data_IF_571940354560
#
_entry.id   IF_571940354560
#
_cell.length_a   1.000
_cell.length_b   1.000
_cell.length_c   1.000
_cell.angle_alpha   90.00
_cell.angle_beta   90.00
_cell.angle_gamma   90.00
#
_symmetry.space_group_name_H-M   'P 1'
#
loop_
_entity.id
_entity.type
_entity.pdbx_description
1 polymer ?
#
# COMPACT_ATOMS: atom_id res chain seq x y z
N UNK A 1 7.52 -4.19 19.43
CA UNK A 1 8.25 -5.55 19.97
C UNK A 1 8.80 -6.21 19.07
N UNK A 2 10.19 -6.55 19.26
CA UNK A 2 11.33 -6.55 18.49
C UNK A 2 12.06 -8.00 19.11
N UNK A 3 11.97 -9.11 18.34
CA UNK A 3 13.03 -10.43 18.71
C UNK A 3 11.84 -11.56 18.46
N UNK A 4 12.59 -12.66 19.07
CA UNK A 4 11.66 -13.98 18.57
C UNK A 4 10.64 -14.18 19.09
N UNK A 5 10.28 -13.50 20.67
CA UNK A 5 9.12 -13.55 21.04
C UNK A 5 7.78 -13.10 20.55
N UNK A 6 8.22 -11.93 20.31
CA UNK A 6 7.17 -11.26 19.46
C UNK A 6 6.69 -11.32 18.05
N UNK A 7 8.22 -11.73 17.32
CA UNK A 7 7.24 -12.72 15.99
C UNK A 7 6.59 -13.58 16.29
N UNK A 8 6.90 -14.71 17.51
CA UNK A 8 6.20 -15.65 17.91
C UNK A 8 5.15 -15.49 18.25
N UNK A 9 4.71 -14.59 19.01
CA UNK A 9 2.92 -13.72 19.17
C UNK A 9 2.31 -13.46 18.00
N UNK A 10 3.23 -12.09 17.32
CA UNK A 10 2.31 -12.18 15.39
C UNK A 10 2.12 -13.32 14.96
N UNK A 11 2.96 -14.60 15.22
CA UNK A 11 2.72 -16.06 14.16
C UNK A 11 1.27 -16.11 14.54
N UNK A 12 1.34 -16.41 16.17
CA UNK A 12 0.35 -17.30 17.35
C UNK A 12 -1.32 -16.00 16.39
N UNK A 13 -1.10 -14.98 16.68
CA UNK A 13 -2.05 -13.88 16.20
C UNK A 13 -2.52 -13.91 14.76
N UNK A 14 -1.50 -14.44 13.79
CA UNK A 14 -2.26 -14.56 12.03
C UNK A 14 -2.74 -15.60 12.09
N UNK A 15 -2.47 -16.90 12.95
CA UNK A 15 -3.33 -17.82 13.11
C UNK A 15 -4.56 -18.32 13.95
N UNK A 16 -4.17 -17.93 14.63
CA UNK A 16 -5.60 -17.73 15.82
C UNK A 16 -6.59 -17.04 15.06
N UNK A 17 -6.60 -15.86 14.53
CA UNK A 17 -7.21 -14.96 14.27
C UNK A 17 -7.60 -14.80 12.74
N UNK A 18 -7.33 -15.66 11.76
CA UNK A 18 -7.14 -15.87 10.28
C UNK A 18 -7.22 -14.37 10.23
N UNK A 19 -5.87 -14.25 10.28
CA UNK A 19 -5.34 -12.39 9.72
C UNK A 19 -4.98 -12.38 8.68
N UNK A 20 -5.44 -12.14 7.59
CA UNK A 20 -5.39 -11.83 6.20
C UNK A 20 -4.38 -11.71 5.85
N UNK A 21 -3.51 -10.66 6.26
CA UNK A 21 -1.74 -10.69 5.57
C UNK A 21 -0.78 -11.57 6.44
N UNK A 22 -0.38 -12.32 5.97
CA UNK A 22 0.94 -13.38 6.35
C UNK A 22 2.26 -12.49 6.64
N UNK A 23 2.32 -11.27 7.47
CA UNK A 23 3.64 -9.91 6.92
C UNK A 23 3.44 -9.77 8.48
N UNK A 24 4.67 -10.39 9.35
CA UNK A 24 5.06 -9.73 11.00
C UNK A 24 5.47 -8.17 10.79
N UNK A 25 5.91 -8.00 10.17
CA UNK A 25 6.36 -6.77 10.01
C UNK A 25 4.94 -5.50 10.27
N UNK A 26 4.79 -4.58 11.08
CA UNK A 26 4.15 -3.63 11.15
C UNK A 26 2.41 -4.32 11.50
N UNK A 27 2.73 -5.26 11.88
CA UNK A 27 1.57 -6.28 12.47
C UNK A 27 1.25 -5.42 13.28
N UNK A 28 0.03 -4.92 13.46
CA UNK A 28 -0.70 -4.46 15.14
C UNK A 28 -1.62 -5.58 15.62
N UNK A 29 -0.97 -5.84 16.81
CA UNK A 29 -2.07 -6.50 17.65
C UNK A 29 -2.39 -5.55 18.83
N UNK A 30 -4.07 -5.60 18.59
CA UNK A 30 -5.24 -4.97 19.77
C UNK A 30 -4.73 -5.47 21.28
N UNK A 31 -4.16 -3.95 21.90
CA UNK A 31 -4.14 -4.28 23.26
C UNK A 31 -5.10 -5.87 23.94
N UNK A 32 -6.20 -5.46 23.98
CA UNK A 32 -7.62 -6.65 24.16
C UNK A 32 -7.24 -8.10 23.79
N UNK A 33 -6.66 -8.16 22.40
CA UNK A 33 -6.19 -9.74 21.54
C UNK A 33 -5.09 -9.90 22.06
N UNK A 34 -3.94 -9.36 22.11
CA UNK A 34 -2.49 -9.44 22.64
C UNK A 34 -2.69 -10.09 24.62
N UNK A 35 -3.39 -9.32 24.92
CA UNK A 35 -3.78 -9.76 26.66
C UNK A 35 -4.51 -10.88 26.40
N UNK A 36 -5.79 -11.27 25.71
CA UNK A 36 -6.03 -12.38 25.51
C UNK A 36 -5.10 -13.60 24.79
N UNK A 37 -4.43 -13.42 24.49
CA UNK A 37 -3.15 -14.22 23.54
C UNK A 37 -2.30 -14.90 24.42
N UNK A 38 -1.77 -13.71 25.51
CA UNK A 38 -0.61 -14.13 26.32
C UNK A 38 -1.38 -14.60 27.69
N UNK A 39 -2.63 -14.53 28.03
CA UNK A 39 -3.14 -15.52 29.29
C UNK A 39 -3.13 -16.31 29.03
N UNK A 40 -3.87 -16.95 27.70
CA UNK A 40 -3.64 -18.28 27.27
C UNK A 40 -2.22 -19.04 26.99
N UNK A 41 -1.28 -18.59 26.82
CA UNK A 41 0.31 -19.38 26.75
C UNK A 41 1.01 -19.19 28.32
N UNK A 42 0.14 -18.29 29.47
CA UNK A 42 0.48 -18.88 30.71
C UNK A 42 -0.44 -19.90 31.38
N UNK A 43 -0.86 -20.33 30.49
CA UNK A 43 -2.02 -21.41 31.50
C UNK A 43 -0.93 -22.45 31.75
N UNK A 44 -1.37 -23.73 32.67
CA UNK A 44 -0.34 -25.09 33.23
C UNK A 44 -0.62 -25.85 31.73
N UNK A 45 -1.70 -25.66 31.09
CA UNK A 45 -1.79 -26.01 29.20
C UNK A 45 -1.97 -25.38 28.36
N UNK A 46 -1.08 -24.42 28.16
CA UNK A 46 -1.21 -23.48 27.13
C UNK A 46 -1.67 -23.68 25.58
N UNK A 47 -2.41 -23.37 24.88
CA UNK A 47 -2.82 -23.46 23.03
C UNK A 47 -1.64 -22.49 22.73
N UNK A 48 -0.46 -23.51 22.36
CA UNK A 48 0.38 -22.62 21.52
C UNK A 48 0.38 -22.71 19.87
N UNK A 49 -1.35 -22.50 19.77
CA UNK A 49 -1.33 -22.83 17.90
C UNK A 49 -0.82 -21.76 17.26
N UNK A 50 -0.05 -21.77 16.27
CA UNK A 50 1.00 -20.60 15.43
C UNK A 50 2.04 -20.16 16.14
N UNK A 51 2.52 -20.18 17.50
CA UNK A 51 3.96 -20.71 17.90
C UNK A 51 4.35 -21.36 17.79
N UNK A 52 5.58 -21.02 16.64
CA UNK A 52 6.62 -21.76 16.24
C UNK A 52 7.66 -23.04 17.14
N UNK A 53 7.49 -24.27 16.62
CA UNK A 53 8.05 -25.40 17.85
C UNK A 53 9.43 -25.24 18.38
N UNK A 54 10.10 -24.37 17.70
CA UNK A 54 11.14 -23.96 18.72
C UNK A 54 11.33 -22.84 19.16
N UNK A 55 10.13 -21.99 19.84
CA UNK A 55 9.67 -21.43 20.50
C UNK A 55 9.00 -21.84 21.34
N UNK A 56 7.74 -22.66 21.49
CA UNK A 56 6.86 -23.42 22.66
C UNK A 56 7.59 -22.93 24.24
N UNK A 57 8.24 -23.78 24.07
CA UNK A 57 8.90 -24.19 25.08
C UNK A 57 9.66 -22.82 26.22
N UNK A 58 9.76 -21.95 25.30
CA UNK A 58 9.76 -20.36 26.35
C UNK A 58 8.94 -19.89 26.04
N UNK A 59 7.53 -19.83 25.67
CA UNK A 59 6.51 -18.61 25.08
C UNK A 59 5.93 -18.73 26.42
N UNK A 60 5.72 -19.44 27.29
CA UNK A 60 5.11 -19.25 28.37
C UNK A 60 5.49 -18.00 29.51
N UNK A 61 7.14 -17.87 29.81
CA UNK A 61 7.79 -17.29 30.38
C UNK A 61 7.49 -16.01 29.84
N UNK A 62 7.96 -15.75 28.03
CA UNK A 62 7.98 -14.57 27.30
C UNK A 62 6.63 -14.17 27.45
N UNK A 63 6.12 -14.72 27.72
CA UNK A 63 4.47 -14.20 27.91
C UNK A 63 4.00 -13.84 28.85
N UNK A 64 4.61 -14.16 30.13
CA UNK A 64 4.01 -12.99 31.46
C UNK A 64 5.16 -12.23 31.06
N UNK A 65 6.63 -12.01 30.71
CA UNK A 65 6.84 -10.83 30.42
C UNK A 65 6.69 -9.51 29.72
N UNK A 66 6.11 -10.34 28.79
CA UNK A 66 5.13 -9.47 27.66
C UNK A 66 3.75 -9.08 27.98
N UNK A 67 3.25 -9.62 29.17
CA UNK A 67 1.97 -9.33 29.89
C UNK A 67 2.10 -8.42 30.92
N UNK A 68 3.16 -8.54 31.65
CA UNK A 68 3.61 -7.00 32.84
C UNK A 68 3.65 -6.24 32.22
N UNK A 69 4.60 -6.30 31.01
CA UNK A 69 4.85 -4.83 30.23
C UNK A 69 3.68 -4.23 29.90
N UNK A 70 3.04 -4.95 28.85
CA UNK A 70 1.61 -4.46 28.39
C UNK A 70 0.90 -3.61 29.81
N UNK A 71 0.47 -4.35 30.65
CA UNK A 71 -0.28 -3.84 31.82
C UNK A 71 0.52 -2.90 32.36
N UNK A 72 1.74 -2.91 32.37
CA UNK A 72 2.60 -1.62 33.27
C UNK A 72 2.82 -0.46 32.18
N UNK A 73 3.02 -0.65 31.35
CA UNK A 73 2.84 0.55 30.19
C UNK A 73 1.78 1.27 30.08
N UNK A 74 0.30 0.20 30.19
CA UNK A 74 -0.81 0.62 29.62
C UNK A 74 -1.25 0.98 28.06
N UNK A 75 -0.51 -0.08 27.29
CA UNK A 75 -0.01 -0.07 25.86
C UNK A 75 -1.48 -0.64 25.51
N UNK A 76 -1.79 0.54 24.13
CA UNK A 76 -3.26 -0.31 23.85
C UNK A 76 -3.11 -0.98 22.00
N UNK A 77 -1.91 -1.53 22.03
CA UNK A 77 -1.57 -2.42 21.25
C UNK A 77 -0.31 -2.32 21.10
N UNK A 78 0.20 -3.89 20.32
CA UNK A 78 1.57 -3.99 20.23
C UNK A 78 1.50 -4.03 18.81
N UNK A 79 2.94 -3.95 18.83
CA UNK A 79 3.48 -2.89 17.22
C UNK A 79 4.72 -4.39 16.80
N UNK A 80 4.84 -5.77 16.03
CA UNK A 80 5.16 -6.73 15.83
C UNK A 80 6.39 -5.91 14.69
N UNK A 81 7.60 -6.19 15.26
CA UNK A 81 8.83 -5.54 14.11
C UNK A 81 9.36 -7.06 13.51
N UNK A 82 9.69 -6.96 12.12
CA UNK A 82 10.29 -7.96 11.67
C UNK A 82 11.90 -7.89 12.01
N UNK A 83 12.47 -6.31 12.36
CA UNK A 83 13.72 -6.14 12.36
C UNK A 83 14.19 -6.53 13.61
N UNK A 84 15.82 -6.37 13.86
CA UNK A 84 16.61 -6.45 15.09
C UNK A 84 17.37 -5.64 15.57
N UNK A 85 18.26 -5.72 16.19
CA UNK A 85 19.55 -4.94 16.34
C UNK A 85 20.52 -5.04 15.26
N UNK A 86 20.75 -6.27 14.54
CA UNK A 86 21.44 -6.32 13.66
C UNK A 86 21.07 -5.14 12.53
N UNK A 87 20.03 -5.24 12.19
CA UNK A 87 19.09 -4.70 10.78
C UNK A 87 19.69 -2.76 11.78
N UNK A 88 19.66 -2.57 12.66
CA UNK A 88 20.14 -1.37 13.34
C UNK A 88 21.84 -1.17 12.91
N UNK A 89 22.22 -2.07 13.75
CA UNK A 89 23.60 -1.54 13.54
C UNK A 89 23.95 -1.65 11.79
N UNK A 90 23.45 -2.23 10.56
CA UNK A 90 23.64 -2.10 9.34
C UNK A 90 23.13 -0.31 8.97
N UNK A 91 22.35 -0.02 9.68
CA UNK A 91 21.69 1.51 9.33
C UNK A 91 22.18 2.04 9.71
N UNK A 92 22.68 2.16 11.07
CA UNK A 92 23.96 3.13 11.53
C UNK A 92 25.00 3.32 10.95
N UNK A 93 25.36 1.79 10.73
CA UNK A 93 26.92 1.78 9.85
C UNK A 93 27.03 2.52 8.00
N UNK A 94 26.12 2.03 7.68
CA UNK A 94 25.71 2.02 6.16
C UNK A 94 24.84 3.36 5.62
N UNK A 95 24.19 3.04 6.39
CA UNK A 95 22.93 4.20 6.13
C UNK A 95 22.86 5.87 6.78
N UNK A 96 23.82 6.29 7.26
CA UNK A 96 23.58 7.30 8.08
C UNK A 96 23.66 8.37 7.06
N UNK A 97 24.49 8.20 5.91
CA UNK A 97 24.10 9.52 4.89
C UNK A 97 22.59 9.65 4.73
N UNK A 98 22.05 8.28 4.40
CA UNK A 98 20.64 8.42 4.15
C UNK A 98 19.94 8.97 5.05
N UNK A 99 20.43 9.35 6.13
CA UNK A 99 19.36 9.93 7.21
C UNK A 99 17.83 10.94 6.63
N UNK A 100 16.85 10.32 7.39
CA UNK A 100 15.88 11.17 6.14
C UNK A 100 15.18 10.09 5.41
N UNK A 101 16.20 9.77 4.66
CA UNK A 101 15.42 8.59 3.44
C UNK A 101 14.16 8.07 3.54
N UNK A 102 13.04 8.46 2.56
CA UNK A 102 12.28 7.57 3.00
C UNK A 102 12.45 6.55 2.06
N UNK A 103 12.68 4.82 2.97
CA UNK A 103 13.11 3.94 2.62
C UNK A 103 11.74 3.40 1.19
N UNK A 104 10.26 3.74 1.60
CA UNK A 104 9.15 3.44 0.43
C UNK A 104 9.83 3.83 -1.26
N UNK A 105 10.16 4.85 -1.23
CA UNK A 105 10.34 5.88 -2.04
C UNK A 105 11.83 5.16 -2.61
N UNK A 106 12.67 5.32 -2.02
CA UNK A 106 13.88 4.63 -2.44
C UNK A 106 13.92 3.36 -3.07
N UNK A 107 12.87 1.78 -2.27
CA UNK A 107 12.72 0.81 -2.75
C UNK A 107 12.09 1.08 -4.08
N UNK A 108 10.74 1.63 -4.04
CA UNK A 108 9.90 1.74 -5.03
C UNK A 108 10.64 2.25 -6.37
N UNK A 109 11.51 3.22 -6.43
CA UNK A 109 12.17 3.95 -7.63
C UNK A 109 13.41 2.91 -7.71
N UNK A 110 13.94 2.59 -6.99
CA UNK A 110 14.54 1.05 -7.05
C UNK A 110 14.43 0.07 -8.05
N UNK A 111 12.81 -0.44 -7.87
CA UNK A 111 12.57 -1.26 -8.56
C UNK A 111 11.67 -0.83 -9.94
N UNK A 112 11.52 0.71 -9.90
CA UNK A 112 11.14 1.02 -11.02
C UNK A 112 12.47 1.26 -12.18
N UNK A 113 13.23 1.54 -11.31
CA UNK A 113 14.44 1.90 -12.86
C UNK A 113 15.08 0.45 -13.12
N UNK A 114 14.56 -0.87 -12.28
CA UNK A 114 15.13 -1.93 -12.84
C UNK A 114 13.95 -2.50 -13.43
N UNK A 115 12.81 -2.17 -13.61
CA UNK A 115 11.65 -2.95 -14.65
C UNK A 115 10.66 -1.65 -15.57
N UNK A 116 11.23 -0.52 -15.70
CA UNK A 116 10.11 0.28 -16.65
C UNK A 116 10.93 0.11 -17.68
N UNK A 117 9.86 0.23 -18.60
CA UNK A 117 9.83 0.83 -19.77
C UNK A 117 10.42 1.90 -20.64
N UNK A 118 9.90 3.03 -19.86
CA UNK A 118 10.50 4.38 -20.12
C UNK A 118 10.82 5.18 -18.98
N UNK A 119 12.11 6.19 -19.42
CA UNK A 119 12.29 7.08 -17.96
C UNK A 119 11.15 7.74 -17.75
N UNK A 120 11.54 8.79 -16.86
CA UNK A 120 10.61 9.95 -16.29
C UNK A 120 9.03 9.47 -16.13
N UNK A 121 8.29 8.38 -16.46
CA UNK A 121 6.92 8.18 -16.69
C UNK A 121 6.51 8.35 -15.18
N UNK A 122 7.30 7.57 -13.86
CA UNK A 122 6.81 7.42 -12.79
C UNK A 122 6.71 9.11 -12.00
N UNK A 123 7.46 10.37 -12.61
CA UNK A 123 7.21 11.48 -11.83
C UNK A 123 6.13 12.14 -12.94
N UNK A 124 5.57 12.12 -14.05
CA UNK A 124 5.14 12.19 -14.88
C UNK A 124 3.58 11.89 -14.55
N UNK A 125 3.14 10.51 -14.55
CA UNK A 125 2.27 10.07 -13.61
C UNK A 125 1.90 10.72 -12.19
N UNK A 126 2.75 10.63 -11.37
CA UNK A 126 2.43 11.59 -10.11
C UNK A 126 1.90 12.83 -9.98
N UNK A 127 3.12 13.78 -11.06
CA UNK A 127 2.57 15.40 -11.27
C UNK A 127 0.78 15.39 -11.67
N UNK A 128 0.32 14.42 -12.73
CA UNK A 128 -0.92 14.42 -13.27
C UNK A 128 -1.98 14.03 -12.55
N UNK A 129 -1.81 13.18 -11.62
CA UNK A 129 -2.46 11.94 -10.59
C UNK A 129 -2.54 13.13 -9.38
N UNK A 130 -1.93 14.18 -8.56
CA UNK A 130 -1.87 14.88 -7.75
C UNK A 130 -3.44 15.45 -7.26
N UNK A 131 -3.89 16.17 -8.20
CA UNK A 131 -5.66 16.49 -8.39
C UNK A 131 -6.76 15.72 -7.70
N UNK A 132 -5.99 14.09 -7.38
CA UNK A 132 -7.03 13.14 -6.96
C UNK A 132 -7.21 13.15 -5.51
N UNK A 133 -6.09 13.91 -5.04
CA UNK A 133 -6.29 14.08 -3.30
C UNK A 133 -7.69 14.15 -2.71
N UNK A 134 -8.15 13.79 -1.87
CA UNK A 134 -9.55 13.87 -1.55
C UNK A 134 -9.52 13.98 0.09
N UNK A 135 -9.41 15.63 0.26
CA UNK A 135 -9.06 15.93 2.42
C UNK A 135 -9.90 15.29 3.12
N UNK A 136 -9.83 14.81 4.14
CA UNK A 136 -10.77 14.39 4.94
C UNK A 136 -12.00 14.94 5.22
N UNK A 137 -13.47 14.74 5.54
CA UNK A 137 -14.24 16.56 5.64
C UNK A 137 -13.86 16.20 6.94
N UNK A 138 -14.18 17.67 6.98
CA UNK A 138 -14.12 18.62 8.48
C UNK A 138 -12.53 18.60 9.28
N UNK A 139 -11.73 17.78 8.79
CA UNK A 139 -10.36 18.26 8.78
C UNK A 139 -9.64 19.22 8.66
N UNK A 140 -9.04 20.17 9.47
CA UNK A 140 -8.85 21.01 10.21
C UNK A 140 -7.03 21.27 9.17
N UNK A 141 -6.86 22.35 8.81
CA UNK A 141 -5.47 22.72 8.30
C UNK A 141 -4.18 21.57 7.93
N UNK A 142 -4.14 21.64 9.48
CA UNK A 142 -2.86 20.72 9.99
C UNK A 142 -3.45 18.96 9.50
N UNK A 143 -4.27 18.46 9.28
CA UNK A 143 -4.71 17.47 9.25
C UNK A 143 -4.88 17.18 8.01
N UNK A 144 -5.13 17.88 7.05
CA UNK A 144 -5.08 17.80 5.92
C UNK A 144 -3.76 18.12 5.11
N UNK A 145 -2.85 18.66 5.77
CA UNK A 145 -1.47 18.84 5.53
C UNK A 145 -1.01 17.26 5.56
N UNK A 146 -1.23 16.24 7.14
CA UNK A 146 -0.84 15.17 6.81
C UNK A 146 -1.10 14.30 6.28
N UNK A 147 -2.84 14.47 5.73
CA UNK A 147 -3.45 13.35 4.77
C UNK A 147 -2.65 13.59 3.67
N UNK A 148 -2.36 14.78 3.07
CA UNK A 148 -1.39 15.04 1.57
C UNK A 148 -0.47 14.19 1.93
N UNK A 149 0.73 14.72 2.76
CA UNK A 149 2.07 14.07 2.75
C UNK A 149 1.71 12.71 2.42
N UNK A 150 0.77 11.66 3.70
CA UNK A 150 0.38 10.06 3.38
C UNK A 150 0.07 9.79 1.73
N UNK A 151 -0.84 10.86 1.20
CA UNK A 151 -1.23 10.51 0.04
C UNK A 151 0.04 10.62 -1.49
N UNK A 152 0.66 11.66 -1.33
CA UNK A 152 1.83 12.09 -1.78
C UNK A 152 2.57 10.73 -2.13
N UNK A 153 2.73 10.38 -1.09
CA UNK A 153 3.82 9.28 -0.54
C UNK A 153 3.42 8.01 -1.25
N UNK A 154 2.18 7.89 -1.10
CA UNK A 154 1.91 6.64 -1.36
C UNK A 154 1.47 6.52 -3.09
N UNK A 155 1.31 8.22 -3.41
CA UNK A 155 0.96 8.15 -4.83
C UNK A 155 2.23 7.79 -5.42
N UNK A 156 3.41 8.93 -5.34
CA UNK A 156 4.35 8.43 -5.76
C UNK A 156 5.52 6.59 -5.73
N UNK A 157 5.18 5.68 -5.04
CA UNK A 157 5.29 4.64 -4.65
C UNK A 157 4.32 3.73 -5.53
N UNK A 158 3.07 4.08 -5.54
CA UNK A 158 2.54 3.60 -6.57
C UNK A 158 2.75 4.08 -7.99
N UNK A 159 3.38 5.19 -8.15
CA UNK A 159 3.82 5.67 -9.87
C UNK A 159 4.73 4.72 -10.57
N UNK A 160 5.92 4.75 -9.34
CA UNK A 160 7.43 4.09 -9.68
C UNK A 160 7.09 2.54 -9.65
N UNK A 161 5.54 1.87 -9.38
CA UNK A 161 5.59 0.52 -9.28
C UNK A 161 4.33 0.22 -10.54
N UNK A 162 3.85 1.02 -10.59
CA UNK A 162 3.24 1.33 -11.79
C UNK A 162 3.46 0.39 -13.24
N UNK A 163 4.44 -0.06 -13.35
CA UNK A 163 5.13 -1.11 -14.76
C UNK A 163 5.70 -2.18 -14.20
N UNK A 164 5.23 -2.84 -12.62
CA UNK A 164 5.98 -3.94 -12.19
C UNK A 164 6.03 -5.24 -12.57
N UNK A 165 4.74 -5.32 -13.70
CA UNK A 165 4.81 -6.57 -14.16
C UNK A 165 3.94 -6.50 -16.02
N UNK A 166 4.74 -5.81 -16.28
CA UNK A 166 4.17 -5.26 -17.84
C UNK A 166 4.46 -6.50 -18.47
N UNK A 167 5.48 -7.07 -18.29
CA UNK A 167 5.92 -8.33 -18.99
C UNK A 167 5.15 -9.99 -18.58
N UNK A 168 4.25 -9.64 -18.04
CA UNK A 168 3.55 -10.82 -17.45
C UNK A 168 2.32 -10.75 -18.06
N UNK A 169 1.86 -11.96 -18.17
CA UNK A 169 0.89 -12.51 -19.36
C UNK A 169 -0.51 -11.71 -18.72
N UNK A 170 -1.29 -11.41 -19.52
CA UNK A 170 -2.39 -10.13 -19.34
C UNK A 170 -3.67 -10.32 -18.36
N UNK A 171 -3.77 -11.93 -18.40
CA UNK A 171 -5.14 -12.70 -17.50
C UNK A 171 -4.22 -12.22 -16.24
N UNK A 172 -3.18 -12.97 -15.78
CA UNK A 172 -2.76 -12.92 -14.38
C UNK A 172 -1.65 -11.66 -14.13
N UNK A 173 -1.10 -10.97 -15.02
CA UNK A 173 -0.54 -9.91 -14.28
C UNK A 173 -0.76 -8.69 -13.52
N UNK A 174 -2.12 -8.68 -12.89
CA UNK A 174 -3.07 -8.00 -12.01
C UNK A 174 -2.57 -8.39 -10.62
N UNK A 175 -3.07 -9.94 -10.79
CA UNK A 175 -2.92 -10.70 -9.55
C UNK A 175 -1.40 -10.69 -9.03
N UNK A 176 -0.52 -11.45 -10.07
CA UNK A 176 1.11 -11.40 -9.98
C UNK A 176 1.59 -9.69 -9.28
N UNK A 177 0.92 -8.59 -10.07
CA UNK A 177 1.42 -7.41 -9.47
C UNK A 177 1.06 -7.09 -8.26
N UNK A 178 -0.01 -7.56 -7.87
CA UNK A 178 -0.25 -7.46 -6.55
C UNK A 178 0.12 -8.33 -5.43
N UNK A 179 0.43 -9.34 -5.64
CA UNK A 179 0.97 -10.23 -4.91
C UNK A 179 2.50 -9.53 -4.52
N UNK A 180 3.14 -9.27 -5.54
CA UNK A 180 4.58 -8.74 -5.57
C UNK A 180 4.57 -7.16 -4.88
N UNK A 181 4.08 -6.29 -4.93
CA UNK A 181 3.52 -5.58 -3.93
C UNK A 181 3.04 -5.67 -2.21
N UNK A 182 2.07 -6.63 -2.35
CA UNK A 182 2.07 -7.41 -0.90
C UNK A 182 3.14 -8.34 0.21
N UNK A 183 4.08 -8.80 -1.30
CA UNK A 183 5.85 -9.11 -0.79
C UNK A 183 7.18 -8.30 -0.56
N UNK A 184 6.88 -7.32 -0.90
CA UNK A 184 7.82 -6.15 -0.91
C UNK A 184 8.23 -6.22 0.75
N UNK A 185 9.92 -6.32 0.29
CA UNK A 185 10.60 -6.35 1.78
C UNK A 185 11.05 -4.85 2.60
N UNK A 186 9.87 -4.21 2.42
CA UNK A 186 9.74 -2.63 3.03
C UNK A 186 9.71 -2.63 3.92
N UNK A 187 10.10 -2.58 5.15
CA UNK A 187 9.76 -2.57 6.42
C UNK A 187 9.44 -0.89 6.99
N UNK A 188 9.12 -0.08 6.25
CA UNK A 188 8.70 1.36 6.61
C UNK A 188 7.10 1.38 6.15
N UNK A 189 6.23 0.48 5.61
CA UNK A 189 4.90 0.85 5.39
C UNK A 189 4.12 -0.74 6.21
N UNK A 190 3.35 0.40 6.93
CA UNK A 190 1.91 -0.32 7.28
C UNK A 190 1.36 -1.52 6.57
N UNK A 191 0.74 -2.35 7.16
CA UNK A 191 -0.16 -3.58 6.60
C UNK A 191 -0.94 -2.45 5.50
N UNK A 192 -1.93 -1.50 6.15
CA UNK A 192 -3.09 -0.65 5.20
C UNK A 192 -2.22 -0.06 3.99
N UNK A 193 -1.19 0.19 4.29
CA UNK A 193 -0.09 1.05 2.78
C UNK A 193 0.36 0.34 1.78
N UNK A 194 0.37 -1.09 2.73
CA UNK A 194 0.64 -2.93 1.55
C UNK A 194 -0.59 -2.61 0.86
N UNK A 195 -1.54 -2.65 1.43
CA UNK A 195 -2.88 -3.21 0.74
C UNK A 195 -3.80 -1.87 -0.05
N UNK A 196 -3.30 -0.78 0.43
CA UNK A 196 -3.47 0.10 -0.35
C UNK A 196 -2.78 0.29 -1.93
N UNK A 197 -1.45 0.37 -1.39
CA UNK A 197 -0.34 -0.04 -2.84
C UNK A 197 -0.77 -1.18 -3.50
N UNK A 198 -0.86 -2.69 -3.27
CA UNK A 198 -1.11 -3.52 -4.01
C UNK A 198 -2.74 -3.87 -4.74
N UNK A 199 -3.33 -2.43 -3.63
CA UNK A 199 -5.01 -2.67 -4.62
C UNK A 199 -4.83 -1.38 -5.83
N UNK A 200 -3.88 -0.22 -5.83
CA UNK A 200 -3.91 0.71 -6.70
C UNK A 200 -3.44 -0.03 -8.17
N UNK A 201 -2.32 -1.41 -7.69
CA UNK A 201 -1.19 -1.51 -9.10
C UNK A 201 -2.33 -2.80 -9.09
N UNK A 202 -3.05 -3.47 -8.80
CA UNK A 202 -4.17 -4.31 -8.94
C UNK A 202 -5.09 -3.78 -10.16
N UNK A 203 -5.72 -2.59 -9.72
CA UNK A 203 -7.04 -1.68 -10.37
C UNK A 203 -6.42 -1.24 -12.01
N UNK A 204 -5.15 -0.91 -11.31
CA UNK A 204 -3.52 -0.39 -13.00
C UNK A 204 -3.88 -1.52 -13.83
N UNK A 205 -3.83 -2.62 -13.27
CA UNK A 205 -3.43 -3.52 -14.73
C UNK A 205 -5.15 -4.26 -15.08
N UNK A 206 -5.96 -4.34 -13.78
CA UNK A 206 -7.26 -5.23 -14.38
C UNK A 206 -8.33 -4.46 -14.50
N UNK A 207 -8.58 -2.53 -14.53
CA UNK A 207 -9.59 -2.42 -14.24
C UNK A 207 -10.76 -2.34 -12.93
N UNK A 208 -11.74 -2.48 -13.69
CA UNK A 208 -13.29 -2.73 -13.07
C UNK A 208 -13.60 -4.13 -13.26
N UNK A 209 -12.70 -5.13 -14.09
CA UNK A 209 -12.77 -6.73 -14.22
C UNK A 209 -13.36 -7.24 -13.17
N UNK A 210 -14.17 -8.45 -12.81
CA UNK A 210 -14.54 -9.16 -11.65
C UNK A 210 -14.04 -10.62 -12.06
N UNK A 211 -13.93 -10.96 -12.98
CA UNK A 211 -13.43 -12.23 -13.79
C UNK A 211 -11.97 -12.91 -13.89
N UNK A 212 -11.45 -11.50 -12.92
CA UNK A 212 -10.13 -12.10 -13.32
C UNK A 212 -9.24 -12.43 -11.51
N UNK A 213 -8.44 -13.37 -11.48
CA UNK A 213 -7.70 -13.48 -10.50
C UNK A 213 -7.36 -12.52 -9.73
N UNK A 214 -7.58 -12.56 -8.08
CA UNK A 214 -7.62 -11.68 -7.71
C UNK A 214 -6.73 -12.08 -5.57
N UNK A 215 -5.67 -11.47 -5.01
CA UNK A 215 -5.79 -11.65 -3.88
C UNK A 215 -6.70 -11.62 -2.81
N UNK A 216 -6.78 -12.35 -2.08
CA UNK A 216 -8.12 -12.16 -1.49
C UNK A 216 -7.81 -11.18 -0.10
N UNK A 217 -6.48 -10.75 0.15
CA UNK A 217 -5.98 -9.81 1.30
C UNK A 217 -6.30 -8.33 0.80
N UNK A 218 -6.64 -8.49 -0.58
CA UNK A 218 -7.09 -6.95 -0.76
C UNK A 218 -8.88 -6.52 -0.73
N UNK A 219 -9.23 -7.46 0.03
CA UNK A 219 -10.66 -7.52 0.62
C UNK A 219 -10.63 -7.03 1.49
N UNK A 220 -9.69 -7.27 2.64
CA UNK A 220 -9.41 -6.80 4.08
C UNK A 220 -8.59 -5.50 4.28
N UNK A 221 -8.51 -5.33 5.83
CA UNK A 221 -7.97 -4.38 6.58
C UNK A 221 -7.98 -2.84 6.29
N UNK A 222 -8.16 -2.41 5.31
CA UNK A 222 -8.83 -0.98 4.16
C UNK A 222 -9.97 -0.94 4.88
N UNK A 223 -10.60 0.45 5.62
CA UNK A 223 -11.77 0.89 4.80
C UNK A 223 -12.25 1.15 3.68
N UNK A 224 -13.59 1.25 3.69
CA UNK A 224 -14.66 1.72 2.57
C UNK A 224 -13.94 2.82 1.37
N UNK A 225 -13.79 3.81 2.58
CA UNK A 225 -12.92 5.68 1.52
C UNK A 225 -11.40 4.75 1.46
N UNK A 226 -10.34 4.20 2.29
CA UNK A 226 -9.38 4.09 1.88
C UNK A 226 -9.17 3.38 0.51
N UNK A 227 -9.81 2.04 0.83
CA UNK A 227 -9.81 1.35 -0.98
C UNK A 227 -10.23 1.85 -1.91
N UNK A 228 -11.60 2.81 -2.06
CA UNK A 228 -11.81 3.55 -2.74
C UNK A 228 -10.58 4.37 -3.46
N UNK A 229 -9.82 5.15 -2.78
CA UNK A 229 -8.96 5.86 -2.72
C UNK A 229 -7.70 5.16 -3.92
N UNK A 230 -7.29 3.98 -3.32
CA UNK A 230 -6.45 3.55 -3.52
C UNK A 230 -7.03 2.48 -5.34
N UNK A 231 -8.36 2.42 -5.40
CA UNK A 231 -8.76 1.99 -6.70
C UNK A 231 -9.16 3.04 -7.61
N UNK A 232 -9.74 4.27 -7.34
CA UNK A 232 -9.56 5.41 -8.22
C UNK A 232 -7.31 6.16 -8.92
N UNK A 233 -6.70 5.24 -7.84
CA UNK A 233 -5.66 6.05 -7.99
C UNK A 233 -5.19 4.61 -8.65
N UNK A 234 -5.60 3.52 -8.70
CA UNK A 234 -5.03 2.36 -10.23
C UNK A 234 -6.05 2.76 -11.45
N UNK A 235 -6.96 3.14 -11.03
CA UNK A 235 -7.81 3.77 -12.52
C UNK A 235 -7.52 4.70 -13.07
N UNK A 236 -6.70 5.79 -12.45
CA UNK A 236 -5.81 7.22 -12.94
C UNK A 236 -4.56 6.27 -13.37
N UNK A 237 -4.10 5.71 -12.90
CA UNK A 237 -2.48 5.14 -13.27
C UNK A 237 -3.07 4.22 -14.59
N UNK A 238 -4.17 3.48 -15.33
CA UNK A 238 -4.44 2.96 -16.32
C UNK A 238 -5.17 3.80 -17.03
N UNK A 239 -5.82 4.71 -16.74
CA UNK A 239 -6.02 6.05 -17.68
C UNK A 239 -5.03 6.70 -18.37
N UNK A 240 -3.95 6.93 -17.69
CA UNK A 240 -2.40 7.71 -18.08
C UNK A 240 -1.86 7.10 -18.89
N UNK A 241 -1.64 5.29 -18.35
CA UNK A 241 -0.37 4.83 -19.17
C UNK A 241 -0.68 4.51 -20.52
N UNK A 242 -2.63 4.45 -20.85
CA UNK A 242 -3.10 4.22 -21.63
C UNK A 242 -3.60 4.94 -22.66
N UNK A 243 -3.24 6.43 -22.17
CA UNK A 243 -3.52 7.48 -23.31
C UNK A 243 -2.33 7.84 -23.81
N UNK A 244 -1.05 8.09 -22.93
CA UNK A 244 0.41 8.56 -23.37
C UNK A 244 1.08 7.23 -24.16
N UNK A 245 0.41 5.99 -24.38
CA UNK A 245 1.07 4.63 -24.77
C UNK A 245 2.14 4.77 -23.89
N UNK A 246 2.61 4.64 -22.49
CA UNK A 246 3.40 4.58 -21.68
C UNK A 246 4.31 5.48 -21.45
N UNK A 247 4.62 6.33 -21.96
CA UNK A 247 5.51 7.54 -22.02
C UNK A 247 5.30 8.66 -21.91
N UNK A 248 6.78 9.46 -20.92
CA UNK A 248 6.62 10.63 -20.19
C UNK A 248 5.46 11.65 -21.07
N UNK A 249 6.36 11.83 -22.59
CA UNK A 249 6.36 12.49 -23.25
C UNK A 249 4.54 12.83 -23.84
N UNK A 250 4.10 11.94 -23.68
CA UNK A 250 2.83 11.20 -24.34
C UNK A 250 1.42 12.18 -23.21
N UNK A 251 2.43 12.19 -21.93
CA UNK A 251 1.63 12.57 -20.45
C UNK A 251 1.39 14.51 -20.79
N UNK A 252 2.36 14.74 -20.95
CA UNK A 252 2.86 16.35 -21.23
C UNK A 252 1.75 16.49 -21.97
N UNK A 253 1.18 15.90 -22.80
CA UNK A 253 -0.20 16.40 -24.13
C UNK A 253 -1.51 16.85 -22.69
N UNK A 254 -1.63 15.78 -21.72
CA UNK A 254 -3.07 15.89 -20.65
C UNK A 254 -2.57 16.76 -19.48
N UNK A 255 -3.73 17.32 -18.77
CA UNK A 255 -3.65 17.50 -17.54
C UNK A 255 -4.91 17.59 -16.82
N UNK A 256 -4.87 16.75 -15.29
CA UNK A 256 -6.62 16.90 -14.75
C UNK A 256 -6.50 17.94 -13.78
N UNK A 257 -7.63 18.40 -13.54
CA UNK A 257 -8.30 19.31 -12.50
C UNK A 257 -9.58 18.34 -11.74
N UNK A 258 -9.66 19.08 -10.53
CA UNK A 258 -10.87 18.32 -9.66
C UNK A 258 -10.91 19.52 -8.66
N UNK A 259 -12.25 19.60 -8.94
CA UNK A 259 -13.32 20.49 -7.82
C UNK A 259 -13.64 20.37 -6.98
N UNK A 260 -13.78 18.86 -7.07
CA UNK A 260 -14.70 17.93 -5.95
C UNK A 260 -15.88 17.81 -6.54
N UNK A 261 -16.66 18.47 -7.42
CA UNK A 261 -17.86 18.09 -8.03
C UNK A 261 -17.40 17.32 -9.35
N UNK A 262 -16.36 17.79 -10.23
CA UNK A 262 -16.20 17.07 -11.79
C UNK A 262 -14.56 17.13 -11.59
N UNK A 263 -13.91 16.10 -12.40
CA UNK A 263 -13.06 15.99 -12.78
C UNK A 263 -12.91 16.36 -14.43
N UNK A 264 -11.60 17.55 -14.44
CA UNK A 264 -11.98 17.79 -15.66
C UNK A 264 -10.31 17.44 -16.46
N UNK A 265 -10.51 16.32 -17.82
CA UNK A 265 -9.18 16.07 -18.77
C UNK A 265 -9.20 17.27 -19.23
N UNK A 266 -8.41 18.43 -19.59
CA UNK A 266 -7.39 18.85 -20.14
C UNK A 266 -6.73 18.33 -21.18
N UNK A 267 -6.86 18.55 -22.64
CA UNK A 267 -6.09 17.96 -23.44
C UNK A 267 -5.33 18.74 -24.60
N UNK A 268 -4.50 18.76 -25.08
CA UNK A 268 -3.61 19.61 -25.59
C UNK A 268 -4.28 19.30 -27.10
N UNK A 269 -4.38 20.21 -27.79
CA UNK A 269 -4.39 20.25 -29.53
C UNK A 269 -3.50 19.68 -30.09
N UNK A 270 -2.27 18.90 -29.63
CA UNK A 270 -1.81 18.02 -30.50
C UNK A 270 -2.23 16.64 -30.26
N UNK A 271 -2.57 16.57 -28.86
CA UNK A 271 -3.43 14.93 -28.47
C UNK A 271 -4.77 15.04 -28.87
N UNK A 272 -5.90 15.59 -29.34
CA UNK A 272 -7.15 15.82 -29.33
C UNK A 272 -7.35 14.27 -30.07
N UNK A 273 -6.79 13.75 -30.90
CA UNK A 273 -6.65 12.69 -32.19
C UNK A 273 -6.65 11.55 -31.30
N UNK A 274 -6.14 11.56 -29.89
CA UNK A 274 -6.20 10.41 -28.93
C UNK A 274 -7.13 10.28 -27.75
N UNK A 275 -7.87 10.93 -28.26
CA UNK A 275 -9.14 11.03 -27.07
C UNK A 275 -10.63 10.29 -28.14
N UNK A 276 -10.15 8.95 -28.10
CA UNK A 276 -11.07 8.26 -28.91
C UNK A 276 -12.40 7.74 -27.44
N UNK A 277 -12.91 6.49 -28.42
CA UNK A 277 -13.90 6.05 -27.70
C UNK A 277 -13.41 5.18 -26.23
N UNK A 278 -12.12 4.37 -26.65
CA UNK A 278 -11.64 3.87 -25.34
C UNK A 278 -10.70 4.68 -23.96
N UNK A 279 -10.58 5.86 -24.58
CA UNK A 279 -10.04 7.02 -23.95
C UNK A 279 -11.01 7.35 -22.62
N UNK A 280 -12.16 8.03 -23.89
CA UNK A 280 -13.21 8.54 -22.93
C UNK A 280 -13.97 7.55 -22.00
N UNK A 281 -13.66 6.25 -22.15
CA UNK A 281 -14.42 5.26 -21.53
C UNK A 281 -13.39 4.98 -20.36
N UNK A 282 -12.55 4.88 -20.43
CA UNK A 282 -11.62 5.11 -19.08
C UNK A 282 -11.46 6.05 -18.43
N UNK A 283 -11.60 7.45 -18.93
CA UNK A 283 -11.23 9.20 -17.96
C UNK A 283 -13.20 8.49 -17.63
N UNK A 284 -14.22 8.53 -18.11
CA UNK A 284 -15.37 7.90 -17.03
C UNK A 284 -15.19 7.27 -16.06
N UNK A 285 -14.73 6.45 -16.14
CA UNK A 285 -14.29 4.94 -15.41
C UNK A 285 -13.46 5.66 -14.11
N UNK A 286 -13.04 6.43 -14.33
CA UNK A 286 -11.73 6.96 -13.58
C UNK A 286 -12.17 8.18 -12.49
N UNK A 287 -13.35 9.17 -12.94
CA UNK A 287 -13.84 9.87 -12.76
C UNK A 287 -15.36 9.36 -11.68
N UNK A 288 -16.72 8.36 -12.14
CA UNK A 288 -16.95 7.54 -11.62
C UNK A 288 -16.16 6.38 -10.64
N UNK A 289 -15.34 6.54 -10.56
CA UNK A 289 -14.44 5.70 -9.09
C UNK A 289 -14.11 6.89 -7.97
N UNK A 290 -13.79 8.02 -7.91
CA UNK A 290 -13.55 9.25 -7.57
C UNK A 290 -15.20 9.95 -7.20
N UNK A 291 -16.68 9.52 -7.59
CA UNK A 291 -18.01 9.58 -7.30
C UNK A 291 -17.54 11.20 -8.04
N UNK A 292 -16.99 11.35 -8.97
CA UNK A 292 -17.34 12.51 -9.65
C UNK A 292 -17.72 12.59 -11.30
N UNK A 293 -18.13 14.03 -11.32
CA UNK A 293 -18.63 14.00 -13.24
C UNK A 293 -17.55 14.12 -14.25
N UNK A 294 -17.43 13.44 -15.05
CA UNK A 294 -16.35 13.75 -16.17
C UNK A 294 -16.14 14.91 -16.99
N UNK A 295 -15.37 15.45 -17.69
CA UNK A 295 -15.65 16.69 -18.08
C UNK A 295 -14.47 16.71 -18.98
N UNK A 296 -14.07 16.57 -20.22
CA UNK A 296 -13.15 16.75 -21.53
C UNK A 296 -13.17 17.89 -22.01
N UNK A 297 -11.98 18.70 -22.12
CA UNK A 297 -11.59 20.07 -22.79
C UNK A 297 -10.86 20.11 -23.70
N UNK A 298 -10.60 20.56 -25.10
CA UNK A 298 -9.65 20.35 -26.03
C UNK A 298 -9.19 21.86 -26.37
#
# INVERSE_FOLDING_TARGET
GVGGSFRALGLAYIEQTGYPLPVLHGLRIPGRSATSLLKAFCRSTPDLSGVPLGRQKTMPMAAHIMRTLLDRINADRIIVSGTSIRDGLIADRELADLEGADFLHVVSSEISRASHRFADVPDALSALLQPMFSPPAGADAGKVAIARGKFERLLEAACNLSDLCWNEHEDVRGDLAARRVLGLPVNCVTHKERIWLATAIYHRYVGRKTNKPRPPELGFILNRRRRAEATTIGLGLRFALTFSGGTADGLKGIRLTNDGETLTLHVSKACVRLVDNHARRRFNQLAQSADLAAEITM
#
